data_IF_398792771316
#
_entry.id   IF_398792771316
#
_cell.length_a   1.000
_cell.length_b   1.000
_cell.length_c   1.000
_cell.angle_alpha   90.00
_cell.angle_beta   90.00
_cell.angle_gamma   90.00
#
_symmetry.space_group_name_H-M   'P 1'
#
loop_
_entity.id
_entity.type
_entity.pdbx_description
1 polymer ?
#
# COMPACT_ATOMS: atom_id res chain seq x y z
N UNK A 1 0.61 -3.90 12.79
CA UNK A 1 -0.79 -4.23 12.74
C UNK A 1 -0.32 -3.57 10.74
N UNK A 2 -1.04 -3.93 9.94
CA UNK A 2 -0.68 -4.06 8.45
C UNK A 2 -2.53 -3.44 8.12
N UNK A 3 -2.69 -2.32 7.53
CA UNK A 3 -4.05 -1.92 6.98
C UNK A 3 -3.61 -2.13 5.57
N UNK A 4 -4.59 -3.26 4.96
CA UNK A 4 -5.00 -3.27 3.78
C UNK A 4 -6.07 -3.07 2.74
N UNK A 5 -6.27 -1.58 2.01
CA UNK A 5 -7.74 -0.92 1.37
C UNK A 5 -7.64 -1.65 0.29
N UNK A 6 -8.81 -2.58 -0.27
CA UNK A 6 -9.27 -2.97 -1.14
C UNK A 6 -10.71 -2.92 -1.27
N UNK A 7 -11.63 -2.76 -2.27
CA UNK A 7 -13.14 -3.10 -2.34
C UNK A 7 -13.15 -4.15 -3.34
N UNK A 8 -11.99 -4.79 -3.40
CA UNK A 8 -11.91 -6.17 -4.55
C UNK A 8 -11.68 -7.45 -2.68
N UNK A 9 -12.54 -8.17 -3.70
CA UNK A 9 -12.71 -9.52 -2.54
C UNK A 9 -11.79 -10.56 -3.03
N UNK A 10 -11.68 -10.64 -3.99
CA UNK A 10 -10.27 -11.63 -4.62
C UNK A 10 -9.26 -10.99 -3.99
N UNK A 11 -8.57 -9.62 -3.97
CA UNK A 11 -7.17 -9.49 -3.56
C UNK A 11 -7.47 -9.09 -1.74
N UNK A 12 -8.78 -8.86 -1.12
CA UNK A 12 -9.12 -8.84 -0.06
C UNK A 12 -8.78 -10.74 0.64
N UNK A 13 -9.21 -11.65 -0.20
CA UNK A 13 -9.06 -12.86 0.31
C UNK A 13 -7.77 -13.22 0.03
N UNK A 14 -6.94 -12.58 -1.02
CA UNK A 14 -5.43 -13.02 -1.45
C UNK A 14 -4.76 -12.80 0.13
N UNK A 15 -4.70 -11.10 0.06
CA UNK A 15 -3.79 -10.68 1.48
C UNK A 15 -4.16 -11.17 2.26
N UNK A 16 -5.52 -11.86 3.09
CA UNK A 16 -5.67 -12.15 4.06
C UNK A 16 -4.71 -13.71 4.38
N UNK A 17 -4.63 -14.62 2.75
CA UNK A 17 -4.19 -16.10 2.83
C UNK A 17 -2.34 -15.66 3.00
N UNK A 18 -2.14 -14.42 2.26
CA UNK A 18 -0.90 -14.10 2.18
C UNK A 18 -0.27 -13.98 3.90
N UNK A 19 -1.00 -13.20 4.93
CA UNK A 19 -0.75 -12.61 5.93
C UNK A 19 -0.54 -13.77 6.96
N UNK A 20 -1.99 -14.76 6.99
CA UNK A 20 -2.09 -16.28 7.59
C UNK A 20 -0.56 -16.65 7.55
N UNK A 21 -0.21 -17.07 6.41
CA UNK A 21 0.97 -17.96 5.86
C UNK A 21 1.95 -17.10 6.60
N UNK A 22 2.39 -15.54 6.72
CA UNK A 22 3.37 -15.33 7.16
C UNK A 22 3.16 -14.88 8.74
N UNK A 23 2.18 -15.39 8.91
CA UNK A 23 1.92 -14.82 11.04
C UNK A 23 1.45 -13.06 10.96
N UNK A 24 1.43 -12.85 9.72
CA UNK A 24 1.07 -11.13 9.97
C UNK A 24 0.07 -10.48 10.36
N UNK A 25 -0.24 -9.42 11.54
CA UNK A 25 -0.96 -9.18 11.58
C UNK A 25 -1.80 -8.14 10.65
N UNK A 26 -2.84 -8.43 9.90
CA UNK A 26 -3.43 -7.90 9.00
C UNK A 26 -4.76 -7.53 9.16
N UNK A 27 -5.41 -6.02 8.91
CA UNK A 27 -6.45 -5.63 8.57
C UNK A 27 -6.78 -5.36 7.76
N UNK A 28 -7.98 -5.50 6.77
CA UNK A 28 -8.42 -5.36 5.48
C UNK A 28 -9.76 -4.74 5.96
N UNK A 29 -9.31 -3.41 5.06
CA UNK A 29 -10.94 -2.76 5.18
C UNK A 29 -11.24 -2.13 3.49
N UNK A 30 -12.62 -1.28 3.40
CA UNK A 30 -12.95 -0.66 2.48
C UNK A 30 -12.46 0.82 2.48
N UNK A 31 -12.30 1.63 1.12
CA UNK A 31 -12.26 2.84 1.15
C UNK A 31 -13.15 3.89 2.23
N UNK A 32 -14.40 3.21 2.57
CA UNK A 32 -15.07 4.30 3.50
C UNK A 32 -14.64 4.06 5.19
N UNK A 33 -14.03 3.11 5.02
CA UNK A 33 -13.26 2.55 6.61
C UNK A 33 -11.73 2.96 6.75
N UNK A 34 -11.26 3.68 5.50
CA UNK A 34 -10.01 4.12 5.38
C UNK A 34 -9.03 5.29 6.59
N UNK A 35 -9.67 5.94 7.46
CA UNK A 35 -9.93 6.55 9.19
C UNK A 35 -9.32 5.15 10.05
N UNK A 36 -9.60 4.44 10.01
CA UNK A 36 -9.43 3.19 10.22
C UNK A 36 -7.83 2.35 10.38
N UNK A 37 -7.07 2.93 9.15
CA UNK A 37 -5.82 2.86 8.49
C UNK A 37 -4.99 3.43 9.49
N UNK A 38 -5.41 4.94 10.25
CA UNK A 38 -4.42 6.03 11.07
C UNK A 38 -3.62 5.33 12.30
N UNK A 39 -4.48 4.07 12.33
CA UNK A 39 -3.79 2.92 13.70
C UNK A 39 -2.37 2.48 13.16
N UNK A 40 -2.59 1.72 12.09
CA UNK A 40 -1.77 0.90 11.22
C UNK A 40 -0.17 1.51 11.03
N UNK A 41 1.13 0.44 11.45
CA UNK A 41 2.24 1.46 10.98
C UNK A 41 2.84 1.19 9.65
N UNK A 42 1.92 0.19 8.94
CA UNK A 42 1.96 0.39 7.61
C UNK A 42 0.74 0.34 6.45
N UNK A 43 0.43 1.00 5.37
CA UNK A 43 -1.22 0.70 4.67
C UNK A 43 -0.26 0.29 3.54
N UNK A 44 -1.30 -0.58 2.69
CA UNK A 44 -1.49 -1.00 1.51
C UNK A 44 -2.38 -0.62 0.81
N UNK A 45 -1.88 -0.24 -0.55
CA UNK A 45 -3.32 0.08 -1.26
C UNK A 45 -3.64 -0.35 -2.51
N UNK A 46 -4.51 -0.60 -2.85
CA UNK A 46 -4.34 -1.50 -4.39
C UNK A 46 -5.56 -0.40 -5.06
N UNK A 47 -4.38 0.41 -5.93
CA UNK A 47 -5.11 1.56 -6.95
C UNK A 47 -6.27 1.47 -7.92
N UNK A 48 -6.14 -0.25 -8.08
CA UNK A 48 -7.19 -0.26 -9.28
C UNK A 48 -8.54 -0.38 -8.37
N UNK A 49 -8.48 -0.33 -7.33
CA UNK A 49 -9.94 -0.38 -6.62
C UNK A 49 -10.02 1.33 -6.11
N UNK A 50 -8.61 2.07 -6.29
CA UNK A 50 -9.49 3.56 -5.48
C UNK A 50 -10.17 4.31 -7.07
N UNK A 51 -11.15 4.76 -6.53
CA UNK A 51 -12.02 5.99 -7.23
C UNK A 51 -10.29 7.00 -7.98
N UNK A 52 -10.56 7.51 -9.37
CA UNK A 52 -9.84 8.21 -10.25
C UNK A 52 -9.54 9.43 -9.25
N UNK A 53 -10.08 10.03 -8.47
CA UNK A 53 -10.04 11.57 -7.75
C UNK A 53 -8.85 10.89 -6.65
N UNK A 54 -9.35 10.06 -5.56
CA UNK A 54 -8.66 9.31 -4.76
C UNK A 54 -7.33 9.36 -5.56
N UNK A 55 -6.95 8.35 -6.13
CA UNK A 55 -5.70 8.00 -7.17
C UNK A 55 -4.81 9.26 -7.54
N UNK A 56 -5.76 10.16 -7.89
CA UNK A 56 -4.93 11.69 -8.37
C UNK A 56 -4.41 12.41 -7.05
N UNK A 57 -5.46 12.98 -5.63
CA UNK A 57 -4.63 12.90 -4.60
C UNK A 57 -3.50 11.96 -3.79
N UNK A 58 -3.74 10.49 -4.34
CA UNK A 58 -2.50 10.19 -3.73
C UNK A 58 -1.31 10.18 -4.65
N UNK A 59 -1.16 10.53 -5.77
CA UNK A 59 -0.16 10.84 -6.65
C UNK A 59 0.14 12.37 -6.18
N UNK A 60 -0.29 13.14 -6.15
CA UNK A 60 -0.21 15.10 -5.57
C UNK A 60 0.85 14.91 -4.07
N UNK A 61 0.01 13.42 -3.44
CA UNK A 61 0.68 13.38 -1.49
C UNK A 61 2.18 13.45 -2.01
N UNK A 62 2.45 12.08 -2.74
CA UNK A 62 3.57 11.34 -3.43
C UNK A 62 4.65 12.17 -3.74
N UNK A 63 3.91 13.27 -4.43
CA UNK A 63 4.91 14.47 -5.17
C UNK A 63 5.56 15.51 -4.52
N UNK A 64 4.44 15.80 -3.61
CA UNK A 64 4.79 17.06 -2.43
C UNK A 64 5.72 15.89 -1.36
N UNK A 65 6.24 14.98 -1.09
CA UNK A 65 6.68 14.36 -0.29
C UNK A 65 5.58 13.70 0.92
N UNK A 66 4.72 14.24 1.22
CA UNK A 66 3.72 14.59 2.53
C UNK A 66 3.71 12.64 3.09
N UNK A 67 3.66 11.94 1.97
CA UNK A 67 3.87 10.41 1.94
C UNK A 67 5.03 9.98 2.55
N UNK A 68 4.73 9.65 3.88
CA UNK A 68 6.52 8.99 4.50
C UNK A 68 6.68 6.88 4.32
N UNK A 69 7.59 6.62 4.87
CA UNK A 69 8.08 5.33 4.85
C UNK A 69 6.54 4.68 5.59
N UNK A 70 6.38 3.44 4.65
CA UNK A 70 5.37 2.44 5.05
C UNK A 70 3.93 2.68 4.49
N UNK A 71 4.19 3.20 3.28
CA UNK A 71 2.97 3.38 2.75
C UNK A 71 3.49 1.94 1.10
N UNK A 72 2.59 0.58 0.62
CA UNK A 72 2.58 -0.51 -0.41
C UNK A 72 1.74 0.23 -0.80
N UNK A 73 1.90 -0.09 -2.40
CA UNK A 73 0.71 0.17 -3.29
C UNK A 73 0.78 -1.26 -4.02
N UNK A 74 -0.17 -1.53 -5.14
CA UNK A 74 -0.32 -2.64 -6.07
C UNK A 74 -1.22 -1.96 -6.80
N UNK A 75 -0.98 -2.57 -8.08
CA UNK A 75 -1.87 -1.88 -9.43
C UNK A 75 -1.49 -2.94 -10.25
N UNK A 76 -2.40 -3.31 -11.23
CA UNK A 76 -1.91 -3.91 -13.16
C UNK A 76 -1.51 -3.21 -14.05
N UNK A 77 -2.48 -2.02 -13.39
CA UNK A 77 -2.63 -0.91 -14.45
C UNK A 77 -1.78 0.41 -14.32
N UNK A 78 -0.63 -0.16 -13.31
CA UNK A 78 0.48 1.03 -12.68
C UNK A 78 1.78 0.76 -14.04
N UNK A 79 1.88 1.76 -14.49
CA UNK A 79 3.09 2.01 -15.56
C UNK A 79 4.34 2.09 -15.45
N UNK A 80 5.18 2.32 -15.65
CA UNK A 80 6.73 2.31 -14.98
C UNK A 80 7.18 3.51 -14.99
N UNK A 81 6.37 4.80 -15.55
CA UNK A 81 6.93 6.28 -14.84
C UNK A 81 6.10 6.25 -13.31
N UNK A 82 5.01 6.08 -13.29
CA UNK A 82 4.26 6.03 -11.95
C UNK A 82 5.11 5.07 -11.08
N UNK A 83 5.86 3.86 -11.34
CA UNK A 83 5.93 2.48 -10.57
C UNK A 83 7.42 3.67 -9.98
N UNK A 84 7.92 4.18 -10.58
CA UNK A 84 9.16 4.84 -10.91
C UNK A 84 8.97 6.25 -9.47
N UNK A 85 8.13 6.93 -10.05
CA UNK A 85 7.98 8.16 -8.75
C UNK A 85 7.43 7.41 -7.31
N UNK A 86 6.32 6.51 -7.63
CA UNK A 86 5.98 6.16 -5.75
C UNK A 86 7.07 5.50 -5.41
N UNK A 87 8.13 4.87 -5.86
CA UNK A 87 9.41 4.38 -5.71
C UNK A 87 10.51 5.64 -5.09
N UNK A 88 10.40 6.46 -5.66
CA UNK A 88 11.31 7.88 -5.59
C UNK A 88 11.40 8.51 -4.36
N UNK A 89 9.38 8.29 -3.97
CA UNK A 89 8.98 9.15 -2.82
C UNK A 89 9.13 8.07 -1.47
N UNK A 90 9.92 6.82 -1.39
CA UNK A 90 9.91 5.44 -0.69
C UNK A 90 8.69 5.07 -0.28
N UNK A 91 7.67 5.12 -1.48
CA UNK A 91 6.32 3.84 -1.58
C UNK A 91 6.65 2.95 -2.63
N UNK A 92 6.66 1.60 -1.58
CA UNK A 92 6.69 0.38 -2.04
C UNK A 92 5.47 0.05 -3.67
N UNK A 93 5.74 -0.31 -4.71
CA UNK A 93 5.24 -0.38 -5.62
C UNK A 93 5.23 -1.39 -6.45
N UNK A 94 5.07 -2.35 -6.84
CA UNK A 94 4.41 -3.38 -6.91
C UNK A 94 3.04 -3.56 -8.25
N UNK A 95 3.61 -4.48 -8.90
CA UNK A 95 2.30 -4.66 -10.05
C UNK A 95 1.37 -5.73 -9.64
N UNK A 96 1.35 -6.38 -8.72
CA UNK A 96 0.36 -7.43 -8.00
C UNK A 96 0.62 -7.65 -6.65
N UNK A 97 -0.57 -8.26 -6.43
CA UNK A 97 -0.31 -8.14 -4.43
C UNK A 97 0.46 -9.53 -3.90
N UNK A 98 1.62 -9.03 -3.96
CA UNK A 98 2.63 -10.14 -3.43
C UNK A 98 3.10 -9.87 -2.20
N UNK A 99 3.57 -10.91 -1.35
CA UNK A 99 3.82 -10.46 0.32
C UNK A 99 4.97 -9.82 0.27
N UNK A 100 5.70 -9.12 -0.77
CA UNK A 100 6.66 -7.83 -0.91
C UNK A 100 5.64 -7.01 -0.85
N UNK A 101 4.37 -6.94 -0.94
CA UNK A 101 3.72 -5.26 -0.77
C UNK A 101 3.20 -5.61 0.05
N UNK A 102 2.83 -6.15 1.33
CA UNK A 102 2.19 -6.47 2.68
C UNK A 102 3.36 -6.08 3.88
N UNK A 103 4.81 -6.47 3.19
CA UNK A 103 5.47 -6.41 4.24
C UNK A 103 6.31 -4.76 4.05
N UNK A 104 6.28 -4.08 5.40
CA UNK A 104 6.97 -2.88 5.17
C UNK A 104 8.70 -3.13 5.00
N UNK A 105 9.28 -2.17 4.47
CA UNK A 105 10.05 -1.86 3.65
C UNK A 105 11.18 -1.81 4.90
N UNK A 106 11.87 -2.83 5.37
CA UNK A 106 13.16 -2.24 6.48
C UNK A 106 13.45 -0.81 6.08
N UNK A 107 13.62 -0.07 7.04
CA UNK A 107 13.81 0.80 7.30
C UNK A 107 15.65 0.70 7.65
N UNK A 108 16.06 0.50 6.87
CA UNK A 108 17.72 0.88 7.31
C UNK A 108 17.80 1.88 7.95
N UNK A 109 18.49 1.19 9.49
CA UNK A 109 18.70 1.74 10.74
C UNK A 109 19.68 2.86 9.78
N UNK A 110 19.36 4.22 10.01
CA UNK A 110 20.42 4.97 9.92
C UNK A 110 21.53 5.01 11.29
N UNK A 111 22.65 4.23 11.02
CA UNK A 111 23.01 4.20 12.27
C UNK A 111 23.80 5.48 12.44
N UNK A 112 23.56 6.21 13.77
CA UNK A 112 23.88 7.84 14.26
C UNK A 112 25.23 7.71 14.39
#
# INVERSE_FOLDING_TARGET
>A
MIAYLTHDQVNAALARRIAARLNLDLLVLAVKDADQAVAAGTLVLDLDSLPVDARSKLFLRVGSGELRSGVGVHSYHLTASEARTLRRAGVRAERRLTAAALVPARVAAVAA
#
